data_IF_794705944725
#
_entry.id   IF_794705944725
#
_cell.length_a   1.000
_cell.length_b   1.000
_cell.length_c   1.000
_cell.angle_alpha   90.00
_cell.angle_beta   90.00
_cell.angle_gamma   90.00
#
_symmetry.space_group_name_H-M   'P 1'
#
loop_
_entity.id
_entity.type
_entity.pdbx_description
1 polymer ?
#
# COMPACT_ATOMS: atom_id res chain seq x y z
N UNK A 1 -1.22 11.25 2.47
CA UNK A 1 -1.09 12.19 1.34
C UNK A 1 -0.82 11.53 -0.06
N UNK A 2 -0.94 12.07 -0.94
CA UNK A 2 -0.77 11.98 -2.17
C UNK A 2 0.16 12.12 -2.48
N UNK A 3 1.66 11.84 -2.53
CA UNK A 3 2.91 12.05 -2.84
C UNK A 3 3.77 11.89 -4.24
N UNK A 4 3.08 11.04 -4.88
CA UNK A 4 3.18 11.22 -5.98
C UNK A 4 1.81 10.65 -6.91
N UNK A 5 1.56 11.24 -7.81
CA UNK A 5 1.12 11.31 -8.98
C UNK A 5 1.42 10.52 -10.33
N UNK A 6 1.98 9.71 -9.98
CA UNK A 6 2.87 8.62 -11.04
C UNK A 6 3.01 7.58 -10.43
N UNK A 7 3.14 5.95 -11.28
CA UNK A 7 3.56 5.15 -11.01
C UNK A 7 4.26 3.94 -11.89
N UNK A 8 5.21 3.18 -11.32
CA UNK A 8 6.14 2.33 -12.17
C UNK A 8 5.26 1.10 -12.64
N UNK A 9 3.99 0.85 -11.61
CA UNK A 9 3.24 -0.30 -12.21
C UNK A 9 1.91 0.22 -13.30
N UNK A 10 1.14 -0.52 -13.65
CA UNK A 10 0.10 -0.96 -14.67
C UNK A 10 -0.44 -1.59 -13.93
N UNK A 11 -1.87 -1.05 -12.43
CA UNK A 11 -2.90 -2.39 -11.62
C UNK A 11 -4.06 -2.38 -13.18
N UNK A 12 -4.46 -2.99 -12.77
CA UNK A 12 -5.67 -3.02 -13.99
C UNK A 12 -6.81 -2.42 -13.48
N UNK A 13 -7.00 -2.55 -12.36
CA UNK A 13 -8.17 -2.14 -10.98
C UNK A 13 -7.65 -0.85 -10.46
N UNK A 14 -6.58 0.06 -11.38
CA UNK A 14 -6.01 1.69 -10.64
C UNK A 14 -7.13 2.04 -10.47
N UNK A 15 -7.75 2.53 -9.51
CA UNK A 15 -8.74 4.09 -9.49
C UNK A 15 -8.11 5.30 -9.53
N UNK A 16 -6.91 5.34 -9.33
CA UNK A 16 -6.21 6.23 -9.85
C UNK A 16 -5.23 6.79 -11.24
N UNK A 17 -5.79 5.58 -12.43
CA UNK A 17 -5.45 5.46 -13.53
C UNK A 17 -4.14 5.38 -13.68
N UNK A 18 -3.53 4.36 -13.13
CA UNK A 18 -1.85 4.18 -13.05
C UNK A 18 -1.02 5.68 -12.14
N UNK A 19 -1.69 6.10 -11.31
CA UNK A 19 -1.56 7.23 -10.30
C UNK A 19 -1.21 8.65 -10.85
N UNK A 20 -2.20 8.98 -11.85
CA UNK A 20 -2.70 9.85 -12.25
C UNK A 20 -3.33 10.99 -11.85
N UNK A 21 -4.83 9.95 -11.45
CA UNK A 21 -5.94 10.60 -10.31
C UNK A 21 -6.66 11.36 -11.57
N UNK A 22 -6.90 11.31 -12.63
CA UNK A 22 -7.82 11.42 -13.57
C UNK A 22 -7.05 13.24 -14.46
N UNK A 23 -5.68 13.56 -13.94
CA UNK A 23 -5.22 14.84 -14.43
C UNK A 23 -3.62 14.30 -14.95
N UNK A 24 -2.32 15.00 -14.64
CA UNK A 24 -1.41 14.51 -15.07
C UNK A 24 -0.01 14.19 -14.35
N UNK A 25 0.66 13.59 -14.50
CA UNK A 25 1.68 12.81 -13.94
C UNK A 25 2.35 14.36 -13.21
N UNK A 26 2.85 14.21 -11.55
CA UNK A 26 3.13 15.20 -10.71
C UNK A 26 3.76 14.26 -9.46
N UNK A 27 4.78 14.90 -8.90
CA UNK A 27 5.45 14.95 -7.94
C UNK A 27 4.97 15.78 -6.84
N UNK A 28 4.51 15.52 -5.60
CA UNK A 28 4.51 16.82 -4.52
C UNK A 28 5.69 17.07 -4.38
N UNK A 29 5.96 18.59 -4.18
CA UNK A 29 6.76 19.26 -3.56
C UNK A 29 6.58 19.82 -2.33
N UNK A 30 7.81 19.50 -1.26
CA UNK A 30 8.35 19.43 -0.27
C UNK A 30 7.28 20.63 0.28
N UNK A 31 7.05 21.92 0.13
CA UNK A 31 6.56 23.06 0.23
C UNK A 31 4.87 22.57 0.17
N UNK A 32 4.30 22.09 -0.48
CA UNK A 32 2.57 21.53 -0.56
C UNK A 32 2.67 20.42 0.60
N UNK A 33 3.39 19.42 0.81
CA UNK A 33 3.56 18.81 1.93
C UNK A 33 3.70 19.00 3.58
N UNK A 34 4.81 19.83 3.41
CA UNK A 34 5.26 21.00 4.88
C UNK A 34 3.54 21.69 5.07
N UNK A 35 3.12 22.38 4.13
CA UNK A 35 1.82 22.87 4.35
C UNK A 35 0.62 21.59 4.34
N UNK A 36 0.58 20.86 4.67
CA UNK A 36 -0.11 19.66 4.68
C UNK A 36 0.11 19.41 6.05
N UNK A 37 1.08 19.18 6.69
CA UNK A 37 1.55 19.03 8.31
C UNK A 37 1.19 19.95 8.63
N UNK A 38 1.39 21.15 8.23
CA UNK A 38 1.17 22.57 9.24
C UNK A 38 -0.58 22.12 9.26
N UNK A 39 -0.89 22.52 8.56
CA UNK A 39 -2.36 22.19 8.23
C UNK A 39 -2.80 21.21 9.69
N UNK A 40 -2.39 20.05 9.51
CA UNK A 40 -2.87 18.70 10.20
C UNK A 40 -2.55 19.27 11.61
N UNK A 41 -1.45 19.73 12.12
CA UNK A 41 -1.42 19.94 13.50
C UNK A 41 -2.24 21.16 14.27
N UNK A 42 -2.46 22.52 13.13
CA UNK A 42 -3.41 23.51 13.29
C UNK A 42 -4.75 22.95 13.89
N UNK A 43 -5.26 22.19 12.31
CA UNK A 43 -6.27 21.24 13.40
C UNK A 43 -6.77 20.02 13.61
N UNK A 44 -5.91 19.89 14.46
CA UNK A 44 -5.58 18.48 15.36
C UNK A 44 -6.09 18.87 17.01
N UNK A 45 -6.32 19.98 17.72
CA UNK A 45 -6.62 20.94 18.90
C UNK A 45 -5.97 19.93 19.68
N UNK A 46 -6.26 19.31 20.78
CA UNK A 46 -6.10 18.25 22.07
C UNK A 46 -5.34 16.81 21.48
N UNK A 47 -5.39 16.35 20.65
CA UNK A 47 -5.11 15.15 20.06
C UNK A 47 -3.88 15.22 19.62
N UNK A 48 -3.09 14.50 20.87
CA UNK A 48 -1.54 13.97 20.75
C UNK A 48 -1.10 13.13 19.47
N UNK A 49 -1.75 11.90 19.12
CA UNK A 49 -1.21 11.38 17.68
C UNK A 49 -2.04 11.52 16.53
N UNK A 50 -1.29 11.73 15.56
CA UNK A 50 -1.27 12.24 14.44
C UNK A 50 -0.65 11.34 13.52
N UNK A 51 -1.98 10.64 12.56
CA UNK A 51 -1.44 9.57 11.37
C UNK A 51 -1.33 10.38 9.72
N UNK A 52 -0.44 9.89 9.44
CA UNK A 52 0.05 10.50 7.86
C UNK A 52 0.61 9.36 7.04
N UNK A 53 0.11 8.54 6.31
CA UNK A 53 0.00 7.91 5.59
C UNK A 53 0.65 8.49 4.18
N UNK A 54 2.01 8.04 3.84
CA UNK A 54 2.20 7.99 2.07
C UNK A 54 1.63 7.27 1.54
N UNK A 55 1.36 7.70 0.49
CA UNK A 55 -0.21 7.57 -0.51
C UNK A 55 0.70 7.81 -1.96
N UNK A 56 -0.55 7.38 -2.56
CA UNK A 56 -0.36 7.92 -4.33
C UNK A 56 -0.59 7.03 -5.48
N UNK A 57 0.09 7.25 -6.57
CA UNK A 57 0.73 6.01 -7.01
C UNK A 57 1.61 5.52 -7.00
N UNK A 58 2.81 5.36 -6.82
CA UNK A 58 4.15 4.60 -5.83
C UNK A 58 4.84 6.11 -5.01
N UNK A 59 4.86 5.93 -3.99
CA UNK A 59 5.05 6.98 -3.01
C UNK A 59 6.78 6.79 -3.25
N UNK A 60 7.40 5.78 -3.11
CA UNK A 60 9.05 5.23 -3.25
C UNK A 60 9.54 6.32 -5.10
N UNK A 61 8.63 7.11 -5.85
CA UNK A 61 8.67 7.43 -7.04
C UNK A 61 9.34 8.64 -6.27
N UNK A 62 8.89 9.39 -5.27
CA UNK A 62 9.03 10.95 -4.35
C UNK A 62 9.69 10.76 -3.02
N UNK A 63 10.78 9.44 -3.26
CA UNK A 63 11.15 9.26 -1.76
C UNK A 63 12.00 10.56 -1.05
N UNK A 64 12.56 11.09 -2.03
CA UNK A 64 13.02 12.52 -1.22
C UNK A 64 12.15 13.21 -0.33
N UNK A 65 11.46 13.16 -1.12
CA UNK A 65 10.23 14.51 -0.30
C UNK A 65 9.56 13.93 1.18
N UNK A 66 9.47 12.17 0.36
CA UNK A 66 8.88 11.45 2.42
C UNK A 66 9.61 11.42 3.30
N UNK A 67 10.98 11.61 3.02
CA UNK A 67 12.59 11.67 4.14
C UNK A 67 12.37 12.95 4.89
N UNK A 68 12.33 14.29 3.61
CA UNK A 68 11.87 15.03 4.37
C UNK A 68 10.87 15.63 5.01
N UNK A 69 9.66 15.39 4.57
CA UNK A 69 8.26 15.79 5.62
C UNK A 69 8.48 14.98 7.11
N UNK A 70 8.88 13.59 6.56
CA UNK A 70 9.25 12.70 7.98
C UNK A 70 10.01 13.60 9.09
N UNK A 71 11.37 13.94 8.59
CA UNK A 71 12.29 15.11 9.28
C UNK A 71 11.48 16.31 9.89
N UNK A 72 10.64 16.69 9.00
CA UNK A 72 9.45 18.06 9.47
C UNK A 72 8.84 17.32 10.52
N UNK A 73 8.17 16.39 10.40
CA UNK A 73 7.31 16.11 11.32
C UNK A 73 8.09 15.86 12.55
N UNK A 74 9.11 15.02 12.96
CA UNK A 74 9.98 14.74 13.83
C UNK A 74 10.17 16.52 14.47
N UNK A 75 10.26 16.88 14.09
CA UNK A 75 10.50 18.69 14.40
C UNK A 75 9.20 18.94 14.80
N UNK A 76 8.12 18.89 13.95
CA UNK A 76 6.62 19.47 14.91
C UNK A 76 6.42 18.61 16.21
N UNK A 77 6.77 17.55 16.32
CA UNK A 77 6.69 16.87 17.43
C UNK A 77 7.37 17.59 18.62
N UNK A 78 8.19 18.05 18.61
CA UNK A 78 8.97 18.92 19.53
C UNK A 78 8.68 20.27 19.59
N UNK A 79 7.73 21.35 19.05
CA UNK A 79 7.28 22.03 19.31
C UNK A 79 5.66 22.04 19.91
N UNK A 80 4.80 21.49 19.52
CA UNK A 80 3.66 21.23 19.87
C UNK A 80 2.69 19.91 20.76
N UNK A 81 3.96 19.36 21.10
CA UNK A 81 3.66 17.86 22.18
C UNK A 81 2.30 16.77 21.11
N UNK A 82 2.98 16.96 19.78
CA UNK A 82 2.17 15.98 18.88
C UNK A 82 2.80 14.59 18.61
N UNK A 83 2.88 13.42 18.05
CA UNK A 83 3.35 12.62 17.44
C UNK A 83 2.97 11.93 16.70
N UNK A 84 3.67 11.85 15.59
CA UNK A 84 3.46 11.51 14.19
C UNK A 84 3.40 9.66 14.40
N UNK A 85 2.37 9.29 13.97
CA UNK A 85 2.32 7.78 12.97
C UNK A 85 2.70 7.63 11.72
N UNK A 86 3.71 7.18 11.25
CA UNK A 86 4.11 7.54 9.75
C UNK A 86 3.65 5.98 9.00
N UNK A 87 2.58 6.09 8.12
CA UNK A 87 2.54 5.00 7.33
C UNK A 87 3.63 4.84 5.71
N UNK A 88 3.63 4.03 4.99
CA UNK A 88 4.17 3.93 3.74
C UNK A 88 3.25 2.87 3.24
N UNK A 89 2.55 3.18 1.82
CA UNK A 89 1.80 2.17 1.30
C UNK A 89 2.48 2.11 -0.13
N UNK A 90 3.53 1.22 -0.26
CA UNK A 90 4.25 0.63 -1.51
C UNK A 90 3.80 -0.65 -2.19
N UNK A 91 4.22 -0.21 -3.70
CA UNK A 91 3.87 -1.86 -4.95
C UNK A 91 5.04 -2.20 -4.66
N UNK A 92 6.23 -1.79 -3.52
CA UNK A 92 7.67 -2.59 -3.40
C UNK A 92 8.53 -2.86 -4.74
N UNK A 93 8.56 -2.22 -6.36
CA UNK A 93 8.90 -2.37 -7.23
C UNK A 93 10.77 -1.66 -6.50
N UNK A 94 10.52 -0.20 -6.08
CA UNK A 94 11.68 0.44 -5.32
C UNK A 94 12.17 0.08 -4.08
N UNK A 95 11.12 -0.68 -3.22
CA UNK A 95 12.05 -0.87 -2.29
C UNK A 95 13.41 -1.64 -2.29
N UNK A 96 14.52 -0.80 -1.57
CA UNK A 96 15.96 -1.80 -1.39
C UNK A 96 16.25 -1.38 -0.07
N UNK A 97 17.30 -1.14 -0.10
CA UNK A 97 18.39 -1.83 1.48
C UNK A 97 18.21 -0.48 2.50
N UNK A 98 18.14 0.90 1.54
CA UNK A 98 18.11 2.05 2.01
C UNK A 98 16.74 2.95 2.32
N UNK A 99 15.72 1.88 1.64
CA UNK A 99 14.12 2.41 1.92
C UNK A 99 14.06 1.54 3.09
N UNK A 100 14.61 0.01 3.28
CA UNK A 100 14.21 -0.73 3.91
C UNK A 100 14.76 -0.20 5.91
N UNK A 101 15.97 0.28 5.33
CA UNK A 101 16.69 0.56 7.05
C UNK A 101 15.55 2.27 7.56
N UNK A 102 15.31 2.93 6.49
CA UNK A 102 14.36 3.89 6.81
C UNK A 102 13.28 3.34 7.95
N UNK A 103 12.44 2.72 6.63
CA UNK A 103 11.17 2.40 6.87
C UNK A 103 10.90 1.73 8.55
N UNK A 104 11.79 0.97 8.75
CA UNK A 104 12.22 0.29 9.98
C UNK A 104 12.29 1.03 11.30
N UNK A 105 13.53 2.58 10.84
CA UNK A 105 13.56 3.55 12.14
C UNK A 105 12.39 4.56 12.14
N UNK A 106 11.42 4.40 11.12
CA UNK A 106 10.99 6.03 11.02
C UNK A 106 9.51 5.40 10.37
N UNK A 107 9.27 4.53 10.46
CA UNK A 107 7.93 3.97 10.20
C UNK A 107 6.92 3.98 10.65
N UNK A 108 6.01 3.79 11.39
CA UNK A 108 5.26 2.91 12.13
C UNK A 108 4.46 1.74 12.00
N UNK A 109 3.81 2.11 10.35
CA UNK A 109 3.45 0.63 9.70
C UNK A 109 4.11 0.64 8.09
N UNK A 110 4.21 -0.20 7.56
CA UNK A 110 4.55 -0.05 6.34
C UNK A 110 2.85 -1.33 5.38
N UNK A 111 2.59 -0.91 4.56
CA UNK A 111 1.55 -1.76 3.94
C UNK A 111 2.41 -1.50 2.22
N UNK A 112 2.17 -2.97 2.17
CA UNK A 112 3.02 -3.88 1.20
C UNK A 112 1.79 -4.70 0.29
N UNK A 113 1.31 -4.17 -0.64
CA UNK A 113 0.75 -4.22 -1.98
C UNK A 113 1.19 -5.65 -2.57
N UNK A 114 0.37 -6.78 -2.73
CA UNK A 114 0.48 -8.17 -2.99
C UNK A 114 -1.05 -8.33 -3.21
N UNK A 115 -1.64 -9.32 -4.18
CA UNK A 115 -2.68 -9.44 -4.41
C UNK A 115 -2.89 -10.91 -4.21
N UNK A 116 -1.63 -11.79 -4.22
CA UNK A 116 -2.36 -13.64 -3.63
C UNK A 116 -0.92 -14.04 -4.52
N UNK A 117 -1.50 -15.57 -5.37
CA UNK A 117 -0.32 -16.06 -6.04
C UNK A 117 -0.04 -15.44 -7.13
N UNK A 118 0.99 -15.87 -7.74
CA UNK A 118 2.36 -15.47 -8.77
C UNK A 118 0.84 -14.72 -9.77
N UNK A 119 0.07 -15.91 -9.93
CA UNK A 119 -0.70 -15.80 -11.60
C UNK A 119 -1.74 -14.56 -11.38
N UNK A 120 -2.07 -14.35 -10.04
CA UNK A 120 -2.74 -13.73 -9.41
C UNK A 120 -2.66 -12.20 -9.48
N UNK A 121 -1.49 -11.91 -9.30
CA UNK A 121 -0.53 -10.62 -8.59
C UNK A 121 -0.50 -10.11 -10.42
N UNK A 122 0.34 -11.21 -11.02
CA UNK A 122 0.96 -10.91 -12.23
C UNK A 122 0.22 -10.58 -13.07
N UNK A 123 -1.14 -10.80 -13.10
CA UNK A 123 -2.55 -10.58 -14.14
C UNK A 123 -2.78 -9.32 -13.48
N UNK A 124 -2.49 -8.53 -12.26
CA UNK A 124 -3.88 -7.91 -12.12
C UNK A 124 -2.86 -6.19 -11.60
N UNK A 125 -1.70 -6.84 -11.55
CA UNK A 125 -0.49 -5.31 -11.08
C UNK A 125 0.91 -5.66 -12.13
N UNK A 126 0.79 -6.02 -13.11
CA UNK A 126 1.58 -5.76 -14.25
C UNK A 126 2.50 -4.89 -14.31
N UNK A 127 3.70 -4.96 -14.89
CA UNK A 127 4.60 -3.44 -15.25
C UNK A 127 3.89 -3.26 -16.45
N UNK A 128 4.02 -1.97 -16.77
CA UNK A 128 3.63 -0.81 -17.79
C UNK A 128 4.17 -2.19 -19.72
N UNK A 129 5.33 -2.44 -19.49
CA UNK A 129 5.51 -3.54 -20.46
C UNK A 129 4.83 -5.19 -20.34
N UNK A 130 4.31 -5.47 -19.58
CA UNK A 130 3.07 -6.57 -19.17
C UNK A 130 3.78 -7.32 -18.67
N UNK A 131 5.19 -7.59 -18.55
CA UNK A 131 5.37 -8.29 -17.43
C UNK A 131 4.92 -8.06 -15.94
N UNK A 132 5.43 -9.31 -15.73
CA UNK A 132 4.95 -9.98 -13.90
C UNK A 132 5.65 -8.87 -12.84
N UNK A 133 5.11 -8.56 -11.66
CA UNK A 133 5.67 -8.08 -10.47
C UNK A 133 6.15 -9.07 -9.31
N UNK A 134 5.62 -9.47 -9.41
CA UNK A 134 5.34 -11.09 -8.23
C UNK A 134 6.93 -11.14 -7.84
N UNK A 135 7.63 -12.01 -8.66
CA UNK A 135 8.84 -12.51 -8.51
C UNK A 135 10.03 -11.54 -8.19
N UNK A 136 9.89 -9.89 -8.99
CA UNK A 136 10.36 -9.10 -8.05
C UNK A 136 10.28 -8.71 -6.43
N UNK A 137 9.01 -8.30 -6.15
CA UNK A 137 8.48 -8.05 -5.14
C UNK A 137 8.60 -9.07 -4.02
N UNK A 138 8.42 -9.89 -3.97
CA UNK A 138 8.12 -11.06 -3.02
C UNK A 138 9.21 -11.34 -2.13
N UNK A 139 10.53 -11.43 -2.85
CA UNK A 139 11.50 -11.11 -1.70
C UNK A 139 12.25 -10.25 -0.95
N UNK A 140 11.49 -8.96 -1.75
CA UNK A 140 11.75 -7.78 -0.63
C UNK A 140 10.81 -7.56 0.32
N UNK A 141 9.66 -8.31 0.22
CA UNK A 141 8.63 -8.22 1.41
C UNK A 141 9.05 -9.17 2.19
N UNK A 142 9.29 -10.25 1.96
CA UNK A 142 9.94 -11.02 2.79
C UNK A 142 10.76 -10.78 3.89
N UNK A 143 12.02 -9.73 3.14
CA UNK A 143 12.91 -9.51 4.36
C UNK A 143 12.60 -8.19 4.71
N UNK A 144 11.66 -7.24 4.10
CA UNK A 144 11.46 -6.54 5.45
C UNK A 144 10.71 -6.70 6.28
N UNK A 145 9.51 -7.60 6.39
CA UNK A 145 8.27 -8.34 7.20
C UNK A 145 9.73 -9.08 8.33
N UNK A 146 10.39 -9.70 7.97
CA UNK A 146 11.46 -10.48 8.76
C UNK A 146 12.61 -9.31 9.69
N UNK A 147 12.68 -8.43 8.60
CA UNK A 147 13.66 -7.31 9.98
C UNK A 147 12.67 -6.27 10.97
N UNK A 148 11.19 -6.66 10.42
CA UNK A 148 10.30 -6.18 11.06
C UNK A 148 10.25 -6.88 12.60
N UNK A 149 10.36 -8.38 12.44
CA UNK A 149 10.00 -9.53 13.60
C UNK A 149 8.48 -9.59 13.19
N UNK A 150 7.94 -9.82 11.60
CA UNK A 150 6.86 -9.71 11.57
C UNK A 150 5.55 -8.95 11.94
N UNK A 151 5.72 -7.71 12.69
CA UNK A 151 5.37 -6.80 13.22
C UNK A 151 5.21 -5.43 12.50
N UNK A 152 4.04 -4.36 12.49
CA UNK A 152 3.95 -3.43 12.27
C UNK A 152 4.01 -3.45 10.38
N UNK A 153 3.86 -4.15 10.08
CA UNK A 153 3.06 -3.97 8.75
C UNK A 153 2.08 -4.70 8.32
N UNK A 154 1.66 -4.84 6.98
CA UNK A 154 0.75 -6.02 6.18
C UNK A 154 0.93 -6.29 4.57
N UNK A 155 0.51 -7.64 4.59
CA UNK A 155 0.61 -7.47 2.78
C UNK A 155 -1.26 -6.87 2.55
N UNK A 156 -1.15 -6.50 1.87
CA UNK A 156 -2.76 -6.03 1.61
C UNK A 156 -2.51 -6.43 -0.17
N UNK A 157 -4.14 -7.08 -0.03
CA UNK A 157 -4.18 -7.88 -1.08
C UNK A 157 -5.83 -7.26 -1.76
N UNK A 158 -5.82 -7.28 -3.04
CA UNK A 158 -7.08 -6.88 -4.06
C UNK A 158 -7.69 -8.13 -4.32
N UNK A 159 -8.71 -8.72 -3.91
CA UNK A 159 -9.66 -9.45 -4.85
C UNK A 159 -10.65 -9.04 -5.71
N UNK A 160 -10.52 -9.80 -7.03
CA UNK A 160 -11.55 -9.76 -8.17
C UNK A 160 -12.40 -10.68 -8.23
N UNK A 161 -13.14 -10.30 -9.52
CA UNK A 161 -13.97 -11.71 -10.16
C UNK A 161 -12.79 -12.66 -11.02
N UNK A 162 -12.01 -12.27 -11.22
CA UNK A 162 -10.83 -13.12 -11.76
C UNK A 162 -9.99 -13.91 -10.66
N UNK A 163 -10.02 -14.01 -9.20
CA UNK A 163 -9.64 -14.89 -7.96
C UNK A 163 -10.68 -14.74 -6.82
N UNK A 164 -12.23 -15.52 -6.99
CA UNK A 164 -13.34 -15.40 -6.30
C UNK A 164 -12.87 -16.53 -5.36
N UNK A 165 -12.12 -17.29 -5.26
CA UNK A 165 -10.81 -18.35 -4.26
C UNK A 165 -10.19 -17.55 -3.94
N UNK A 166 -10.37 -16.53 -3.37
CA UNK A 166 -9.27 -15.51 -2.86
C UNK A 166 -8.77 -16.69 -1.35
N UNK A 167 -9.22 -17.38 -0.55
CA UNK A 167 -9.18 -17.96 0.51
C UNK A 167 -7.26 -18.31 -0.11
N UNK A 168 -6.82 -18.87 -1.33
CA UNK A 168 -6.27 -19.49 -1.41
C UNK A 168 -4.85 -19.08 -1.70
N UNK A 169 -5.30 -17.58 -1.84
CA UNK A 169 -4.55 -16.15 -1.77
C UNK A 169 -3.89 -15.55 -0.57
N UNK A 170 -4.63 -15.83 1.00
CA UNK A 170 -4.20 -15.83 2.02
C UNK A 170 -3.92 -16.95 2.41
N UNK A 171 -4.26 -18.11 2.45
CA UNK A 171 -2.83 -19.66 2.70
C UNK A 171 -1.47 -19.23 1.86
N UNK A 172 -1.71 -18.60 0.43
CA UNK A 172 -0.18 -18.31 -0.48
C UNK A 172 0.75 -17.13 0.89
N UNK A 173 -0.04 -16.62 1.01
CA UNK A 173 0.66 -15.31 1.99
C UNK A 173 1.50 -16.02 3.12
N UNK A 174 0.28 -16.97 4.11
CA UNK A 174 1.03 -17.78 4.89
C UNK A 174 1.99 -18.28 4.70
N UNK A 175 1.73 -19.13 3.48
CA UNK A 175 2.90 -20.43 3.35
C UNK A 175 4.40 -19.17 2.74
N UNK A 176 3.84 -17.91 2.35
CA UNK A 176 5.20 -17.24 2.24
C UNK A 176 6.22 -16.65 3.43
N UNK A 177 4.94 -17.26 4.72
CA UNK A 177 5.76 -16.47 6.11
C UNK A 177 5.08 -15.40 6.31
N UNK A 178 4.62 -14.29 5.94
CA UNK A 178 3.22 -13.31 6.48
C UNK A 178 2.59 -13.74 7.72
N UNK A 179 2.56 -12.73 8.35
CA UNK A 179 1.95 -13.10 9.66
C UNK A 179 0.61 -11.74 9.79
N UNK A 180 1.02 -11.10 9.09
CA UNK A 180 0.10 -9.75 8.71
C UNK A 180 -0.72 -9.39 8.07
N UNK A 181 -1.12 -9.73 7.36
CA UNK A 181 -1.95 -9.53 5.51
C UNK A 181 -3.73 -8.70 6.03
N UNK A 182 -4.47 -8.58 4.56
CA UNK A 182 -5.40 -8.28 4.57
C UNK A 182 -5.63 -8.05 3.17
N UNK A 183 -6.99 -8.75 3.05
CA UNK A 183 -7.61 -9.09 1.36
C UNK A 183 -8.81 -8.37 1.86
N UNK A 184 -9.37 -7.52 0.42
CA UNK A 184 -10.61 -6.37 0.12
C UNK A 184 -10.86 -6.58 -1.12
N UNK A 185 -12.20 -6.53 -1.51
CA UNK A 185 -12.90 -6.76 -2.62
C UNK A 185 -12.57 -6.00 -3.14
N UNK A 186 -11.98 -5.80 -4.79
CA UNK A 186 -11.94 -4.71 -6.07
C UNK A 186 -13.27 -3.96 -6.00
N UNK A 187 -12.88 -2.58 -5.98
CA UNK A 187 -14.54 -1.05 -6.29
C UNK A 187 -13.78 -0.83 -7.59
N UNK A 188 -14.58 -1.01 -8.83
CA UNK A 188 -15.23 -0.54 -9.64
C UNK A 188 -16.21 -0.13 -10.30
N UNK A 189 -16.01 -0.02 -11.73
CA UNK A 189 -17.54 0.29 -12.57
C UNK A 189 -17.58 -1.26 -12.96
N UNK A 190 -19.05 -1.55 -12.69
CA UNK A 190 -20.15 -2.78 -13.31
C UNK A 190 -19.22 -3.70 -14.56
N UNK A 191 -19.15 -2.56 -15.19
CA UNK A 191 -18.53 -2.84 -16.94
C UNK A 191 -17.12 -3.07 -16.90
N UNK A 192 -16.27 -3.34 -15.98
CA UNK A 192 -15.45 -3.77 -16.12
C UNK A 192 -14.69 -4.97 -15.83
N UNK A 193 -13.84 -5.73 -16.46
CA UNK A 193 -13.97 -7.27 -16.43
C UNK A 193 -13.59 -8.01 -15.05
N UNK A 194 -12.96 -7.16 -14.72
CA UNK A 194 -12.68 -7.44 -12.66
C UNK A 194 -13.62 -7.77 -11.45
N UNK A 195 -14.73 -6.66 -12.27
CA UNK A 195 -15.56 -6.10 -11.25
C UNK A 195 -16.29 -7.35 -10.46
N UNK A 196 -16.45 -7.15 -9.18
CA UNK A 196 -17.33 -7.55 -8.65
C UNK A 196 -18.84 -8.12 -8.66
N UNK A 197 -19.48 -9.16 -9.47
CA UNK A 197 -21.22 -8.76 -9.61
C UNK A 197 -21.80 -9.41 -8.39
N UNK A 198 -23.09 -8.79 -8.82
CA UNK A 198 -24.21 -9.64 -7.85
C UNK A 198 -24.29 -11.63 -7.74
N UNK A 199 -23.97 -11.66 -9.04
CA UNK A 199 -23.97 -13.34 -9.19
C UNK A 199 -22.34 -14.38 -8.18
N UNK A 200 -21.80 -13.16 -7.93
CA UNK A 200 -20.18 -13.81 -7.53
C UNK A 200 -20.56 -13.62 -6.01
N UNK A 201 -21.53 -12.96 -5.50
CA UNK A 201 -21.40 -12.97 -3.86
C UNK A 201 -21.98 -13.84 -3.05
N UNK A 202 -22.70 -15.14 -3.42
CA UNK A 202 -22.72 -16.32 -2.71
C UNK A 202 -21.54 -17.24 -2.19
N UNK A 203 -20.57 -16.96 -3.80
CA UNK A 203 -19.47 -17.91 -3.25
C UNK A 203 -18.11 -17.05 -2.64
N UNK A 204 -18.36 -15.35 -2.54
CA UNK A 204 -17.42 -15.13 -1.45
C UNK A 204 -18.00 -15.00 -0.05
N UNK A 205 -19.24 -15.22 0.09
CA UNK A 205 -19.52 -16.07 1.14
C UNK A 205 -18.62 -17.05 1.72
N UNK A 206 -18.88 -17.71 1.35
CA UNK A 206 -17.93 -19.08 1.05
C UNK A 206 -16.64 -19.17 1.18
N UNK A 207 -16.16 -18.56 0.84
CA UNK A 207 -14.98 -17.70 0.58
C UNK A 207 -14.44 -17.45 2.11
N UNK A 208 -15.30 -16.45 2.66
CA UNK A 208 -14.84 -15.40 4.21
C UNK A 208 -15.40 -17.07 5.43
N UNK A 209 -16.30 -17.96 4.64
CA UNK A 209 -16.43 -19.01 5.87
C UNK A 209 -15.38 -20.32 6.16
N UNK A 210 -14.84 -20.24 4.86
CA UNK A 210 -13.66 -21.24 5.12
C UNK A 210 -12.47 -20.31 5.61
N UNK A 211 -12.16 -19.24 5.26
CA UNK A 211 -11.26 -18.08 5.68
C UNK A 211 -11.67 -18.51 7.35
N UNK A 212 -12.65 -18.00 8.11
CA UNK A 212 -13.12 -18.65 9.00
C UNK A 212 -12.96 -19.83 10.13
N UNK A 213 -12.43 -20.81 9.33
CA UNK A 213 -12.40 -21.99 10.16
C UNK A 213 -11.00 -22.14 9.65
N UNK A 214 -10.40 -21.33 9.78
CA UNK A 214 -8.93 -21.78 9.60
C UNK A 214 -8.35 -20.77 10.80
#
# INVERSE_FOLDING_TARGET
LHIAHDCNLACQYCFAEEGEYHGRRALMSYEVGKKALDFLVANSGSRRNLEVDFFGGEPLMNWKVVKELVAYGRELEKQYDKHFRFTLTTNGVLLNEEVQEFVNREMDNVVLSLDGRKEVNDRMRPFRNGKGSYDLIVPKFQKLAESRNQEKYYIRGTFTRNNLDFSNDILHFADLGFKQMSIEPVVGDESDPYAIREEDIPQIKEEYDKLAKI
#
